data_IF_132058617785
#
_entry.id   IF_132058617785
#
_cell.length_a   1.000
_cell.length_b   1.000
_cell.length_c   1.000
_cell.angle_alpha   90.00
_cell.angle_beta   90.00
_cell.angle_gamma   90.00
#
_symmetry.space_group_name_H-M   'P 1'
#
loop_
_entity.id
_entity.type
_entity.pdbx_description
1 polymer ?
#
# COMPACT_ATOMS: atom_id res chain seq x y z
N UNK A 1 -5.29 -19.24 19.01
CA UNK A 1 -4.19 -18.57 17.96
C UNK A 1 -3.99 -18.85 16.72
N UNK A 2 -3.70 -18.06 15.90
CA UNK A 2 -3.74 -17.82 14.57
C UNK A 2 -2.49 -17.61 13.59
N UNK A 3 -1.99 -18.07 12.93
CA UNK A 3 -0.79 -16.88 12.25
C UNK A 3 -1.45 -16.94 10.69
N UNK A 4 -0.85 -15.32 10.52
CA UNK A 4 -1.43 -15.06 9.22
C UNK A 4 -0.47 -14.00 8.30
N UNK A 5 0.07 -15.11 7.27
CA UNK A 5 1.08 -14.21 6.68
C UNK A 5 0.03 -13.81 5.19
N UNK A 6 0.44 -12.94 4.29
CA UNK A 6 0.49 -12.75 3.31
C UNK A 6 1.15 -13.66 2.33
N UNK A 7 0.76 -14.17 0.97
CA UNK A 7 1.34 -14.79 -0.10
C UNK A 7 1.16 -14.41 -1.20
N UNK A 8 1.82 -14.41 -1.94
CA UNK A 8 1.61 -13.53 -3.40
C UNK A 8 2.12 -14.47 -4.57
N UNK A 9 1.13 -14.32 -5.73
CA UNK A 9 1.43 -14.50 -6.89
C UNK A 9 2.32 -13.92 -8.24
N UNK A 10 2.33 -12.89 -7.53
CA UNK A 10 3.33 -11.93 -8.09
C UNK A 10 3.55 -10.68 -7.09
N UNK A 11 4.42 -10.03 -6.86
CA UNK A 11 5.83 -10.02 -7.55
C UNK A 11 6.14 -10.98 -6.81
N UNK A 12 7.67 -11.58 -8.03
CA UNK A 12 8.28 -13.04 -7.87
C UNK A 12 9.06 -13.28 -6.74
N UNK A 13 9.35 -11.83 -6.16
CA UNK A 13 10.41 -11.18 -4.97
C UNK A 13 9.58 -11.32 -4.13
N UNK A 14 8.69 -11.97 -3.72
CA UNK A 14 8.01 -12.08 -2.69
C UNK A 14 7.50 -13.74 -2.35
N UNK A 15 7.33 -14.01 -0.98
CA UNK A 15 7.20 -15.31 -0.41
C UNK A 15 6.06 -15.87 -1.60
N UNK A 16 6.09 -17.19 -2.10
CA UNK A 16 4.82 -17.32 -3.03
C UNK A 16 4.44 -18.09 -1.93
N UNK A 17 2.66 -18.40 -2.66
CA UNK A 17 1.39 -19.18 -2.34
C UNK A 17 1.80 -20.81 -1.91
N UNK A 18 2.72 -21.17 -2.45
CA UNK A 18 3.30 -22.57 -2.71
C UNK A 18 4.51 -22.59 -1.75
N UNK A 19 5.04 -21.78 -1.12
CA UNK A 19 5.70 -21.91 -0.08
C UNK A 19 4.90 -22.51 1.33
N UNK A 20 3.31 -21.04 1.59
CA UNK A 20 2.72 -21.36 3.02
C UNK A 20 2.20 -22.76 2.54
N UNK A 21 1.52 -23.15 1.36
CA UNK A 21 0.59 -24.72 1.56
C UNK A 21 1.78 -25.87 1.84
N UNK A 22 3.47 -25.55 1.64
CA UNK A 22 3.70 -27.22 2.45
C UNK A 22 3.81 -26.90 3.75
N UNK A 23 3.75 -26.03 4.39
CA UNK A 23 3.39 -25.91 5.67
C UNK A 23 2.26 -25.75 6.39
N UNK A 24 1.47 -26.29 5.55
CA UNK A 24 -0.10 -26.35 6.44
C UNK A 24 -0.76 -24.97 6.05
N UNK A 25 -0.47 -23.86 5.57
CA UNK A 25 -1.35 -22.69 5.33
C UNK A 25 -2.37 -23.00 4.91
N UNK A 26 -3.50 -22.31 4.44
CA UNK A 26 -4.69 -22.23 3.26
C UNK A 26 -5.01 -21.20 3.41
N UNK A 27 -5.56 -20.78 1.85
CA UNK A 27 -5.74 -19.48 0.86
C UNK A 27 -7.56 -19.35 2.34
N UNK A 28 -7.45 -18.22 2.51
CA UNK A 28 -8.84 -17.21 3.43
C UNK A 28 -9.72 -16.36 2.93
N UNK A 29 -8.68 -15.62 1.73
CA UNK A 29 -9.02 -14.17 0.98
C UNK A 29 -8.18 -14.05 -0.24
N UNK A 30 -8.64 -13.61 -1.17
CA UNK A 30 -7.88 -12.84 -2.34
C UNK A 30 -8.14 -11.34 -2.44
N UNK A 31 -7.32 -11.05 -3.08
CA UNK A 31 -7.25 -9.77 -3.47
C UNK A 31 -6.41 -9.45 -4.52
N UNK A 32 -6.46 -9.38 -5.38
CA UNK A 32 -5.61 -9.22 -6.85
C UNK A 32 -4.39 -10.33 -6.68
N UNK A 33 -3.26 -9.90 -6.70
CA UNK A 33 -2.10 -10.95 -6.78
C UNK A 33 -2.36 -11.51 -5.31
N UNK A 34 -2.53 -10.84 -4.12
CA UNK A 34 -2.77 -10.90 -2.53
C UNK A 34 -3.33 -11.88 -2.30
N UNK A 35 -2.79 -13.25 -0.99
CA UNK A 35 -3.65 -13.92 -0.97
C UNK A 35 -3.47 -13.81 0.59
N UNK A 36 -4.29 -13.82 1.72
CA UNK A 36 -4.50 -14.14 2.88
C UNK A 36 -4.54 -15.29 3.30
N UNK A 37 -3.22 -16.03 3.95
CA UNK A 37 -3.26 -17.16 4.30
C UNK A 37 -3.61 -17.49 5.49
N UNK A 38 -3.70 -18.09 5.97
CA UNK A 38 -4.09 -18.96 7.49
C UNK A 38 -3.64 -20.04 8.13
N UNK A 39 -2.61 -20.20 8.94
CA UNK A 39 -2.45 -21.29 9.62
C UNK A 39 -3.62 -21.51 11.02
N UNK A 40 -4.23 -22.57 10.93
CA UNK A 40 -4.71 -22.51 12.08
C UNK A 40 -4.32 -23.66 13.66
N UNK A 41 -4.35 -22.40 14.49
CA UNK A 41 -3.74 -23.73 15.55
C UNK A 41 -4.35 -23.93 16.61
N UNK A 42 -5.70 -23.54 16.57
CA UNK A 42 -6.67 -23.59 17.53
C UNK A 42 -8.09 -24.02 16.84
N UNK A 43 -8.99 -24.53 17.41
CA UNK A 43 -10.10 -24.87 16.55
C UNK A 43 -10.95 -23.58 17.10
N UNK A 44 -10.85 -22.55 17.97
CA UNK A 44 -11.48 -21.27 18.40
C UNK A 44 -10.78 -20.15 17.87
N UNK A 45 -9.98 -20.73 16.59
CA UNK A 45 -9.58 -19.61 15.60
C UNK A 45 -10.57 -18.68 14.65
N UNK A 46 -10.62 -17.56 14.80
CA UNK A 46 -11.51 -17.19 14.05
C UNK A 46 -11.15 -16.73 12.68
N UNK A 47 -11.96 -16.67 11.63
CA UNK A 47 -11.47 -16.36 10.56
C UNK A 47 -11.28 -14.72 9.90
N UNK A 48 -10.10 -13.81 10.08
CA UNK A 48 -10.37 -12.56 10.00
C UNK A 48 -10.25 -12.10 8.26
N UNK A 49 -10.90 -10.91 8.52
CA UNK A 49 -11.39 -10.50 6.90
C UNK A 49 -10.14 -9.94 6.35
N UNK A 50 -9.53 -9.62 5.17
CA UNK A 50 -8.74 -8.97 4.43
C UNK A 50 -9.37 -7.48 4.47
N UNK A 51 -8.46 -6.80 4.47
CA UNK A 51 -8.70 -5.27 4.40
C UNK A 51 -8.04 -5.17 2.74
N UNK A 52 -9.36 -4.59 1.96
CA UNK A 52 -9.48 -3.77 0.50
C UNK A 52 -9.61 -2.85 0.33
N UNK A 53 -8.42 -2.00 -0.87
CA UNK A 53 -8.86 -0.82 -1.07
C UNK A 53 -10.04 -0.68 -1.18
N UNK A 54 -10.23 0.45 -0.55
CA UNK A 54 -11.81 1.23 -1.42
C UNK A 54 -10.84 2.96 -2.29
N UNK A 55 -9.93 3.27 -2.58
CA UNK A 55 -9.65 4.35 -2.97
C UNK A 55 -9.95 4.30 -4.23
N UNK A 56 -10.48 5.93 -4.45
CA UNK A 56 -10.91 6.06 -5.77
C UNK A 56 -10.36 7.37 -6.15
N UNK A 57 -9.63 7.53 -7.20
CA UNK A 57 -8.56 8.91 -7.59
C UNK A 57 -9.55 9.19 -8.28
N UNK A 58 -9.67 11.02 -7.62
CA UNK A 58 -9.95 12.13 -8.07
C UNK A 58 -9.49 13.23 -9.06
N UNK A 59 -9.14 13.04 -10.61
CA UNK A 59 -8.42 14.10 -11.15
C UNK A 59 -8.41 15.30 -11.01
N UNK A 60 -7.25 15.78 -10.75
CA UNK A 60 -7.26 18.18 -11.41
C UNK A 60 -6.93 18.25 -12.34
N UNK A 61 -7.38 18.98 -13.30
CA UNK A 61 -6.89 19.67 -14.02
C UNK A 61 -5.47 20.62 -14.26
N UNK A 62 -4.51 20.35 -14.73
CA UNK A 62 -3.44 20.74 -14.71
C UNK A 62 -2.56 20.85 -14.15
N UNK A 63 -3.14 19.44 -12.82
CA UNK A 63 -2.24 19.35 -11.87
C UNK A 63 -1.56 17.73 -11.38
N UNK A 64 -0.97 17.25 -11.06
CA UNK A 64 -0.61 15.98 -10.60
C UNK A 64 -1.09 15.65 -9.61
N UNK A 65 -1.99 15.39 -8.78
CA UNK A 65 -2.36 14.22 -7.36
C UNK A 65 -1.30 13.45 -6.98
N UNK A 66 -0.94 13.54 -5.70
CA UNK A 66 0.10 12.45 -5.18
C UNK A 66 -0.77 12.32 -3.05
N UNK A 67 -1.72 11.33 -3.09
CA UNK A 67 -1.99 10.90 -2.24
C UNK A 67 -1.06 10.05 -1.42
N UNK A 68 -1.23 10.47 -0.13
CA UNK A 68 -0.09 9.19 0.51
C UNK A 68 -0.84 8.90 1.89
N UNK A 69 -0.96 7.36 1.99
CA UNK A 69 -1.33 6.18 2.77
C UNK A 69 -0.67 5.93 3.95
N UNK A 70 -0.52 6.55 5.16
CA UNK A 70 0.94 5.92 5.40
C UNK A 70 0.40 5.80 7.38
N UNK A 71 1.17 4.90 8.22
CA UNK A 71 1.18 4.25 9.45
C UNK A 71 2.58 4.23 10.23
N UNK A 72 2.23 5.04 11.16
CA UNK A 72 3.21 4.95 12.16
C UNK A 72 3.91 4.32 13.19
N UNK A 73 3.21 2.49 12.87
CA UNK A 73 3.70 1.59 13.51
C UNK A 73 4.58 1.04 12.67
N UNK A 74 4.66 1.11 11.22
CA UNK A 74 5.85 0.20 11.08
C UNK A 74 6.89 1.39 10.26
N UNK A 75 8.31 1.81 10.74
CA UNK A 75 9.11 2.32 10.27
C UNK A 75 9.59 2.46 9.24
N UNK A 76 8.92 1.60 7.95
CA UNK A 76 9.21 1.57 6.58
C UNK A 76 8.53 2.34 6.02
N UNK A 77 7.08 2.90 6.57
CA UNK A 77 6.18 3.50 6.56
C UNK A 77 5.78 4.96 6.77
N UNK A 78 6.59 5.21 7.92
CA UNK A 78 6.98 6.42 8.26
C UNK A 78 7.89 6.93 7.67
N UNK A 79 9.63 6.56 7.61
CA UNK A 79 10.38 6.75 6.38
C UNK A 79 9.79 7.11 4.94
N UNK A 80 9.02 6.29 4.21
CA UNK A 80 8.32 6.33 3.33
C UNK A 80 7.29 7.89 3.18
N UNK A 81 6.48 7.87 4.01
CA UNK A 81 5.72 8.99 4.42
C UNK A 81 6.70 10.86 4.89
N UNK A 82 7.74 10.51 5.18
CA UNK A 82 8.58 11.94 5.79
C UNK A 82 9.51 11.93 3.98
N UNK A 83 10.01 10.85 3.16
CA UNK A 83 10.31 11.16 1.77
C UNK A 83 9.70 11.60 0.42
N UNK A 84 8.51 11.29 0.87
CA UNK A 84 6.82 11.61 0.01
C UNK A 84 6.87 13.10 0.03
N UNK A 85 7.06 13.46 1.66
CA UNK A 85 6.68 14.77 1.82
C UNK A 85 8.05 16.02 1.16
N UNK A 86 9.42 15.20 1.21
CA UNK A 86 10.34 16.15 0.60
C UNK A 86 10.08 16.45 -0.82
N UNK A 87 9.91 14.89 -1.57
CA UNK A 87 9.66 15.34 -2.85
C UNK A 87 8.98 15.74 -3.61
N UNK A 88 7.39 15.92 -2.93
CA UNK A 88 6.61 16.77 -3.41
C UNK A 88 6.86 18.48 -3.44
N UNK A 89 7.72 18.69 -2.41
CA UNK A 89 7.50 19.94 -2.31
C UNK A 89 8.58 20.34 -3.43
N UNK A 90 9.44 19.87 -3.81
CA UNK A 90 10.03 19.79 -4.77
C UNK A 90 9.65 20.30 -6.60
N UNK A 91 8.18 19.79 -6.55
CA UNK A 91 7.24 20.31 -7.67
C UNK A 91 5.98 21.35 -7.67
N UNK A 92 6.15 22.28 -6.27
CA UNK A 92 5.49 23.13 -6.25
C UNK A 92 3.86 23.22 -6.59
N UNK A 93 3.58 23.99 -7.13
CA UNK A 93 2.21 24.38 -7.61
C UNK A 93 1.70 23.58 -8.42
N UNK A 94 2.75 22.70 -9.32
CA UNK A 94 2.22 21.42 -10.13
C UNK A 94 1.36 20.45 -9.41
N UNK A 95 1.95 20.08 -8.21
CA UNK A 95 1.51 18.97 -7.18
C UNK A 95 0.60 19.33 -6.53
N UNK A 96 -1.09 18.79 -6.29
CA UNK A 96 -1.73 18.69 -5.42
C UNK A 96 -1.17 17.26 -4.36
N UNK A 97 -1.04 17.78 -2.93
CA UNK A 97 -0.48 16.57 -2.44
C UNK A 97 -1.67 16.35 -1.07
N UNK A 98 -2.13 15.25 -0.73
CA UNK A 98 -3.12 14.42 -0.11
C UNK A 98 -2.23 13.76 0.96
N UNK A 99 -2.15 14.13 2.10
CA UNK A 99 -1.86 12.83 3.68
C UNK A 99 -2.96 12.68 4.17
N UNK A 100 -3.04 11.50 4.30
CA UNK A 100 -3.90 10.73 5.09
C UNK A 100 -2.98 9.58 5.78
N UNK A 101 -3.35 9.75 7.37
CA UNK A 101 -2.76 8.89 8.71
C UNK A 101 -3.74 8.39 8.86
N UNK A 102 -3.50 6.37 8.73
CA UNK A 102 -4.35 5.48 9.04
C UNK A 102 -4.50 5.24 10.23
N UNK A 103 -4.34 6.37 11.46
CA UNK A 103 -4.54 6.00 12.65
C UNK A 103 -5.76 6.98 13.24
N UNK A 104 -5.62 8.02 12.39
CA UNK A 104 -6.67 9.03 12.43
C UNK A 104 -8.32 8.70 12.33
N UNK A 105 -9.23 8.79 13.04
CA UNK A 105 -10.92 8.58 13.07
C UNK A 105 -11.57 8.04 11.95
N UNK A 106 -11.65 7.30 10.97
CA UNK A 106 -12.56 7.08 9.89
C UNK A 106 -11.92 6.71 8.31
N UNK A 107 -10.27 7.30 8.85
CA UNK A 107 -9.37 6.99 7.26
C UNK A 107 -9.19 5.44 7.06
N UNK A 108 -9.52 4.92 7.78
CA UNK A 108 -9.06 3.29 7.30
C UNK A 108 -10.28 2.47 7.22
N UNK A 109 -11.65 3.28 7.36
CA UNK A 109 -12.91 2.70 7.43
C UNK A 109 -13.11 3.72 5.88
N UNK A 110 -12.71 4.42 5.20
CA UNK A 110 -13.31 5.27 3.76
C UNK A 110 -11.95 4.37 3.14
N UNK A 111 -10.93 4.14 3.21
CA UNK A 111 -9.85 4.02 1.83
C UNK A 111 -9.57 2.37 1.97
N UNK A 112 -9.92 1.96 3.47
CA UNK A 112 -9.11 0.54 3.19
C UNK A 112 -7.89 0.27 3.45
N UNK A 113 -7.43 1.28 3.25
CA UNK A 113 -5.26 1.22 3.17
C UNK A 113 -5.06 1.31 4.48
N UNK A 114 -3.42 0.06 4.36
CA UNK A 114 -2.52 0.04 5.62
C UNK A 114 -1.79 1.29 5.18
N UNK A 115 -1.17 1.17 3.45
CA UNK A 115 0.07 1.99 3.54
C UNK A 115 -0.27 2.11 2.06
N UNK A 116 0.49 3.30 1.32
CA UNK A 116 0.16 3.46 -0.06
C UNK A 116 0.20 4.45 -0.69
N UNK A 117 1.53 4.92 -1.57
CA UNK A 117 1.33 6.22 -2.65
C UNK A 117 0.99 6.07 -3.96
N UNK A 118 -0.45 6.63 -4.01
CA UNK A 118 -0.80 6.72 -5.52
C UNK A 118 0.11 7.77 -6.16
N UNK A 119 0.11 8.20 -7.53
CA UNK A 119 0.39 9.44 -8.31
C UNK A 119 -0.36 9.23 -9.41
N UNK A 120 -1.24 10.48 -9.70
CA UNK A 120 -2.54 9.97 -10.29
C UNK A 120 -3.25 9.02 -10.67
N UNK A 121 -3.69 8.42 -9.27
CA UNK A 121 -4.48 7.05 -8.70
C UNK A 121 -3.63 6.11 -9.37
N UNK A 122 -2.30 5.77 -9.88
CA UNK A 122 -1.68 4.70 -10.16
C UNK A 122 -0.57 4.79 -9.07
N UNK A 123 -0.88 3.34 -8.32
CA UNK A 123 -0.03 2.89 -6.78
C UNK A 123 1.28 2.89 -7.80
N UNK A 124 1.89 3.36 -6.68
CA UNK A 124 3.88 2.79 -7.11
C UNK A 124 3.87 1.97 -5.28
N UNK A 125 4.88 1.31 -5.54
CA UNK A 125 5.36 0.01 -4.53
C UNK A 125 6.57 -0.52 -4.58
N UNK A 126 7.38 -0.66 -4.03
CA UNK A 126 8.69 -1.32 -3.82
C UNK A 126 8.86 -2.60 -2.82
N UNK A 127 8.32 -2.63 -1.99
CA UNK A 127 7.92 -3.60 -0.91
C UNK A 127 8.83 -3.22 0.12
N UNK A 128 9.86 -1.87 -0.09
CA UNK A 128 10.68 -1.27 0.96
C UNK A 128 9.97 0.44 1.14
N UNK A 129 11.19 0.81 1.93
CA UNK A 129 10.58 2.17 1.56
C UNK A 129 11.08 2.51 0.49
N UNK A 130 10.40 3.89 -0.09
CA UNK A 130 10.26 4.51 -1.69
C UNK A 130 10.94 4.89 -1.66
N UNK A 131 12.17 4.63 -2.53
CA UNK A 131 13.32 5.41 -2.94
C UNK A 131 12.96 6.92 -3.56
N UNK A 132 13.69 7.92 -2.73
CA UNK A 132 13.21 9.70 -2.89
C UNK A 132 13.34 9.75 -4.82
N UNK A 133 14.95 9.07 -5.15
CA UNK A 133 14.32 9.05 -6.66
C UNK A 133 13.75 8.56 -7.58
N UNK A 134 12.92 7.56 -6.89
CA UNK A 134 11.99 6.52 -8.15
C UNK A 134 10.52 7.45 -7.71
N UNK A 135 10.41 7.88 -6.30
CA UNK A 135 9.42 9.19 -6.45
C UNK A 135 8.97 10.23 -7.28
N UNK A 136 10.64 10.70 -7.45
CA UNK A 136 10.51 11.77 -8.37
C UNK A 136 10.46 11.23 -9.84
N UNK A 137 10.98 10.18 -10.07
CA UNK A 137 10.63 9.79 -11.63
C UNK A 137 9.37 9.36 -11.54
N UNK A 138 8.52 8.96 -10.84
CA UNK A 138 7.02 8.97 -11.10
C UNK A 138 6.41 10.12 -11.44
N UNK A 139 6.58 10.91 -10.28
CA UNK A 139 5.66 12.48 -10.03
C UNK A 139 6.35 13.52 -11.77
N UNK A 140 7.31 12.96 -12.28
CA UNK A 140 8.23 13.92 -13.23
C UNK A 140 7.41 13.23 -14.46
N UNK A 141 7.62 11.91 -14.61
CA UNK A 141 7.27 10.86 -15.57
C UNK A 141 5.41 11.04 -15.74
N UNK A 142 4.81 11.25 -14.42
CA UNK A 142 3.23 12.04 -14.49
C UNK A 142 3.32 13.23 -15.23
N UNK A 143 3.97 14.19 -14.86
CA UNK A 143 3.90 15.64 -15.66
C UNK A 143 3.73 15.71 -17.04
N UNK A 144 5.08 14.91 -17.48
CA UNK A 144 5.63 14.40 -18.96
C UNK A 144 4.18 13.91 -19.60
N UNK A 145 3.10 13.02 -18.56
CA UNK A 145 1.99 12.17 -19.62
C UNK A 145 0.40 13.06 -19.52
N UNK A 146 0.55 13.85 -18.90
CA UNK A 146 -0.50 15.01 -19.00
C UNK A 146 -0.61 15.90 -19.83
#
# INVERSE_FOLDING_TARGET
MRSLPFGYTDPKWYLPVSFFEKFGFREISRNGDERLMMLVLSSKAEIPKQMVSKYTYEPVEGKIVVDLFFNRFCSTSDIEAYRVMRVVKEFKDNVIFNLHEIEEPGVKEEFGLPRAIFVNGKEIFWGYEAPESRIREAIAYAINCT
#
